data_IF_719418305540
#
_entry.id   IF_719418305540
#
_cell.length_a   1.000
_cell.length_b   1.000
_cell.length_c   1.000
_cell.angle_alpha   90.00
_cell.angle_beta   90.00
_cell.angle_gamma   90.00
#
_symmetry.space_group_name_H-M   'P 1'
#
loop_
_entity.id
_entity.type
_entity.pdbx_description
1 polymer ?
#
# COMPACT_ATOMS: atom_id res chain seq x y z
N UNK A 1 -10.58 23.95 22.56
CA UNK A 1 -9.45 25.09 21.77
C UNK A 1 -8.26 23.83 21.17
N UNK A 2 -8.49 23.34 20.13
CA UNK A 2 -8.13 22.25 19.49
C UNK A 2 -7.45 22.94 18.63
N UNK A 3 -5.62 23.01 18.54
CA UNK A 3 -4.88 23.56 17.56
C UNK A 3 -4.99 23.28 16.49
N UNK A 4 -5.52 23.55 15.50
CA UNK A 4 -5.51 23.11 13.81
C UNK A 4 -4.26 23.32 13.62
N UNK A 5 -3.29 22.10 13.35
CA UNK A 5 -2.50 22.04 12.67
C UNK A 5 -3.04 22.26 11.33
N UNK A 6 -2.84 23.46 10.95
CA UNK A 6 -2.70 23.54 9.52
C UNK A 6 -1.44 23.82 8.76
N UNK A 7 -1.01 22.07 8.63
CA UNK A 7 0.04 21.84 7.75
C UNK A 7 -0.46 21.67 6.20
N UNK A 8 -1.16 22.56 5.58
CA UNK A 8 -1.25 22.69 4.46
C UNK A 8 -0.57 22.73 3.36
N UNK A 9 -0.07 21.39 2.94
CA UNK A 9 0.80 20.82 2.18
C UNK A 9 1.45 22.06 0.87
N UNK A 10 2.59 22.71 1.32
CA UNK A 10 3.01 23.51 0.45
C UNK A 10 4.35 23.05 -0.48
N UNK A 11 3.50 22.11 -1.58
CA UNK A 11 4.59 21.29 -2.87
C UNK A 11 5.15 21.99 -3.55
N UNK A 12 5.56 23.50 -3.35
CA UNK A 12 6.14 24.32 -3.94
C UNK A 12 7.49 25.10 -3.64
N UNK A 13 7.93 24.95 -2.12
CA UNK A 13 9.02 25.79 -1.58
C UNK A 13 10.18 25.14 -1.63
N UNK A 14 10.43 23.33 -1.52
CA UNK A 14 11.59 22.38 -1.23
C UNK A 14 12.58 22.55 -2.50
N UNK A 15 12.62 23.40 -3.38
CA UNK A 15 13.65 23.23 -4.39
C UNK A 15 15.48 23.64 -4.53
N UNK A 16 15.02 24.91 -3.50
CA UNK A 16 16.25 25.46 -3.68
C UNK A 16 17.29 25.57 -2.17
N UNK A 17 18.14 24.66 -2.35
CA UNK A 17 19.32 24.44 -1.32
C UNK A 17 19.72 23.46 -1.03
N UNK A 18 20.29 22.49 -1.47
CA UNK A 18 20.75 21.59 -0.68
C UNK A 18 21.42 20.62 -1.51
N UNK A 19 22.17 20.09 -0.48
CA UNK A 19 23.01 18.83 -0.97
C UNK A 19 22.51 18.00 -2.23
N UNK A 20 23.36 18.02 -3.23
CA UNK A 20 23.30 18.02 -4.76
C UNK A 20 22.86 16.11 -4.83
N UNK A 21 22.87 15.58 -3.64
CA UNK A 21 22.08 14.12 -4.27
C UNK A 21 20.74 14.18 -3.23
N UNK A 22 19.47 13.63 -4.43
CA UNK A 22 17.96 13.43 -3.42
C UNK A 22 18.26 12.27 -2.76
N UNK A 23 16.85 12.23 -1.84
CA UNK A 23 16.56 11.46 -0.79
C UNK A 23 15.17 10.72 -1.16
N UNK A 24 14.98 9.51 -2.00
CA UNK A 24 14.12 8.78 -2.23
C UNK A 24 13.16 8.32 -0.85
N UNK A 25 11.77 8.78 -1.55
CA UNK A 25 10.71 8.24 -0.17
C UNK A 25 10.13 7.10 -1.60
N UNK A 26 9.73 5.95 -1.06
CA UNK A 26 9.61 4.71 -1.74
C UNK A 26 7.64 4.43 -1.11
N UNK A 27 6.98 5.05 -1.36
CA UNK A 27 5.47 5.01 -0.43
C UNK A 27 5.02 3.67 -0.82
N UNK A 28 5.16 2.57 -0.18
CA UNK A 28 4.48 1.27 -0.55
C UNK A 28 2.87 1.30 -0.58
N UNK A 29 2.46 1.13 -1.25
CA UNK A 29 0.51 0.84 -1.23
C UNK A 29 1.00 -0.71 -1.63
N UNK A 30 0.51 -1.52 -0.56
CA UNK A 30 -0.11 -3.02 -0.58
C UNK A 30 -0.25 -3.48 -1.78
N UNK A 31 0.62 -4.86 -2.28
CA UNK A 31 0.03 -5.85 -3.59
C UNK A 31 0.10 -4.32 -5.04
N UNK A 32 1.15 -3.40 -4.69
CA UNK A 32 1.30 -2.78 -5.82
C UNK A 32 3.53 -2.38 -6.07
N UNK A 33 3.58 -3.65 -5.74
CA UNK A 33 5.35 -4.14 -6.46
C UNK A 33 6.12 -3.73 -5.57
N UNK A 34 5.60 -3.27 -4.08
CA UNK A 34 6.76 -2.91 -2.92
C UNK A 34 7.74 -3.65 -2.64
N UNK A 35 6.86 -5.56 -2.64
CA UNK A 35 8.22 -6.17 -2.11
C UNK A 35 9.51 -6.62 -3.47
N UNK A 36 9.05 -6.51 -5.26
CA UNK A 36 10.16 -6.46 -5.85
C UNK A 36 11.38 -5.28 -5.43
N UNK A 37 10.78 -3.79 -5.61
CA UNK A 37 11.25 -2.69 -5.20
C UNK A 37 12.40 -3.41 -3.50
N UNK A 38 11.69 -3.30 -2.32
CA UNK A 38 11.82 -3.74 -1.35
C UNK A 38 13.18 -4.74 -1.46
N UNK A 39 12.80 -5.81 -2.01
CA UNK A 39 14.06 -7.02 -2.30
C UNK A 39 15.17 -6.29 -3.56
N UNK A 40 15.07 -5.56 -4.39
CA UNK A 40 15.85 -5.09 -5.25
C UNK A 40 16.90 -4.22 -4.81
N UNK A 41 16.11 -2.92 -3.47
CA UNK A 41 16.89 -2.58 -3.17
C UNK A 41 17.36 -3.13 -1.70
N UNK A 42 17.48 -3.64 -0.68
CA UNK A 42 17.66 -4.88 -0.25
C UNK A 42 18.71 -5.31 -0.33
N UNK A 43 18.79 -6.25 -1.65
CA UNK A 43 20.23 -6.99 -2.45
C UNK A 43 21.02 -6.15 -2.90
N UNK A 44 20.88 -4.76 -3.56
CA UNK A 44 22.13 -4.13 -4.26
C UNK A 44 22.30 -2.93 -3.88
N UNK A 45 21.61 -2.03 -2.82
CA UNK A 45 21.73 -0.75 -2.46
C UNK A 45 22.92 -1.20 -2.12
N UNK A 46 24.31 0.09 -2.16
CA UNK A 46 25.21 0.21 -0.97
C UNK A 46 24.48 0.04 0.41
N UNK A 47 25.44 -0.54 1.70
CA UNK A 47 25.51 -0.71 2.99
C UNK A 47 24.99 0.83 3.05
N UNK A 48 24.28 0.80 4.14
CA UNK A 48 23.53 2.15 5.17
C UNK A 48 22.94 3.36 4.09
N UNK A 49 22.72 3.24 2.80
CA UNK A 49 22.19 3.70 1.71
C UNK A 49 20.76 3.53 1.56
N UNK A 50 20.22 2.59 1.85
CA UNK A 50 18.39 2.04 2.20
C UNK A 50 18.01 1.48 3.25
N UNK A 51 17.14 1.92 3.71
CA UNK A 51 16.59 1.64 4.72
C UNK A 51 15.04 1.30 4.73
N UNK A 52 14.15 0.08 5.10
CA UNK A 52 13.09 -0.47 4.75
C UNK A 52 12.42 -0.05 6.26
N UNK A 53 11.38 0.79 6.31
CA UNK A 53 10.70 0.78 7.31
C UNK A 53 9.53 -0.29 7.78
N UNK A 54 9.67 -0.38 9.47
CA UNK A 54 8.93 -1.28 9.86
C UNK A 54 7.67 -0.97 10.34
N UNK A 55 6.71 -1.47 10.69
CA UNK A 55 5.70 -1.42 11.68
C UNK A 55 5.99 -1.59 12.76
N UNK A 56 5.57 0.22 13.79
CA UNK A 56 5.44 0.10 14.97
C UNK A 56 4.61 -0.92 15.68
N UNK A 57 5.05 -2.13 16.52
CA UNK A 57 4.97 -3.12 17.33
C UNK A 57 4.27 -2.69 18.67
N UNK A 58 3.48 -2.95 19.74
CA UNK A 58 3.16 -2.79 21.02
C UNK A 58 2.24 -1.27 20.71
N UNK A 59 1.22 -1.26 22.43
CA UNK A 59 0.71 0.21 22.35
C UNK A 59 0.75 1.62 22.04
N UNK A 60 2.01 1.71 22.12
CA UNK A 60 2.41 3.12 21.37
C UNK A 60 2.23 3.24 20.09
N UNK A 61 2.05 2.68 19.47
CA UNK A 61 1.40 2.56 18.19
C UNK A 61 0.07 3.63 17.56
N UNK A 62 -0.89 3.84 18.86
CA UNK A 62 -2.08 4.53 18.88
C UNK A 62 -1.43 6.08 19.08
N UNK A 63 -0.49 6.60 19.87
CA UNK A 63 -0.64 7.89 20.18
C UNK A 63 1.01 8.01 19.33
N UNK A 64 1.75 7.45 18.83
CA UNK A 64 2.59 7.71 17.70
C UNK A 64 2.76 7.36 16.30
N UNK A 65 3.39 7.82 15.72
CA UNK A 65 3.88 7.78 13.99
C UNK A 65 3.73 5.76 14.12
N UNK A 66 3.04 5.73 13.13
CA UNK A 66 2.73 4.11 12.86
C UNK A 66 4.13 3.20 12.58
N UNK A 67 5.39 3.91 12.30
CA UNK A 67 6.73 3.23 11.96
C UNK A 67 7.39 3.76 13.09
N UNK A 68 8.77 2.27 12.91
CA UNK A 68 9.48 1.94 13.43
C UNK A 68 10.94 2.90 13.06
N UNK A 69 11.75 3.83 13.33
CA UNK A 69 13.44 4.15 12.97
C UNK A 69 13.94 3.50 13.72
N UNK A 70 13.62 1.99 14.60
CA UNK A 70 14.62 1.29 14.79
C UNK A 70 15.90 0.60 13.69
N UNK A 71 17.00 1.07 13.97
CA UNK A 71 18.10 0.49 12.82
C UNK A 71 17.59 1.22 11.92
N UNK A 72 17.57 2.56 11.64
CA UNK A 72 17.93 3.16 10.67
C UNK A 72 19.25 3.72 10.61
N UNK A 73 19.81 3.64 9.34
CA UNK A 73 21.09 4.27 9.10
C UNK A 73 21.55 6.02 9.57
N UNK A 74 22.39 6.23 9.64
CA UNK A 74 22.83 7.72 9.83
C UNK A 74 21.63 8.60 8.40
N UNK A 75 21.16 9.21 8.58
CA UNK A 75 20.63 10.00 7.50
C UNK A 75 21.36 10.83 6.72
N UNK A 76 22.19 11.09 6.66
CA UNK A 76 23.13 11.71 5.49
C UNK A 76 23.45 10.90 4.48
N UNK A 77 23.56 9.62 4.89
CA UNK A 77 24.32 8.21 4.04
C UNK A 77 22.83 8.00 3.38
N UNK A 78 21.74 7.80 3.89
CA UNK A 78 20.18 7.49 2.79
C UNK A 78 20.61 8.27 1.73
N UNK A 79 20.03 7.24 0.90
CA UNK A 79 19.38 7.57 -0.90
C UNK A 79 18.29 7.27 -0.80
N UNK A 80 17.32 5.97 -0.02
CA UNK A 80 16.23 5.40 -0.41
C UNK A 80 15.67 5.08 0.76
N UNK A 81 14.43 5.91 1.22
CA UNK A 81 13.26 5.06 2.30
C UNK A 81 12.30 4.41 1.97
N UNK A 82 11.93 3.14 1.92
CA UNK A 82 10.64 2.47 1.69
C UNK A 82 9.41 2.15 2.61
N UNK A 83 8.16 1.88 3.06
CA UNK A 83 7.68 0.84 3.54
C UNK A 83 6.17 0.85 3.12
N UNK A 84 5.03 0.58 3.76
CA UNK A 84 4.09 0.50 3.76
C UNK A 84 3.47 1.32 4.96
N UNK A 85 4.14 2.12 5.75
CA UNK A 85 4.26 2.77 6.96
C UNK A 85 4.64 3.54 7.22
N UNK A 86 5.54 4.09 5.71
CA UNK A 86 6.35 5.80 6.21
C UNK A 86 5.09 6.68 5.92
N UNK A 87 5.30 7.72 6.44
CA UNK A 87 4.44 9.30 7.09
C UNK A 87 5.58 9.73 5.93
N UNK A 88 4.70 11.23 5.49
CA UNK A 88 5.44 12.41 5.32
C UNK A 88 5.79 13.16 6.39
N UNK A 89 5.65 12.95 7.29
CA UNK A 89 6.53 13.46 8.57
C UNK A 89 8.01 13.00 8.79
N UNK A 90 8.09 11.37 8.08
CA UNK A 90 9.67 11.12 8.00
C UNK A 90 10.39 11.84 7.20
N UNK A 91 9.94 12.32 6.58
CA UNK A 91 10.77 13.57 5.07
C UNK A 91 11.60 14.41 5.91
N UNK A 92 11.06 14.97 7.28
CA UNK A 92 12.04 15.62 8.15
C UNK A 92 13.82 15.11 8.27
N UNK A 93 13.63 14.01 7.86
CA UNK A 93 14.90 13.15 8.00
C UNK A 93 15.97 13.58 6.43
N UNK A 94 15.04 13.91 5.79
CA UNK A 94 15.80 14.80 4.30
C UNK A 94 16.75 15.74 4.63
N UNK A 95 16.92 16.38 5.47
CA UNK A 95 17.82 17.63 6.39
C UNK A 95 17.75 18.66 4.81
N UNK A 96 17.02 19.42 4.64
CA UNK A 96 17.08 20.45 3.14
C UNK A 96 17.21 19.24 1.94
N UNK A 97 17.78 17.93 2.08
CA UNK A 97 17.74 17.70 0.60
C UNK A 97 16.73 17.86 -0.31
N UNK A 98 16.59 17.48 -1.57
CA UNK A 98 15.49 17.18 -2.75
C UNK A 98 14.70 15.77 -2.51
N UNK A 99 13.68 16.12 -2.17
CA UNK A 99 12.44 14.42 -1.75
C UNK A 99 12.06 14.17 -3.29
N UNK A 100 12.50 13.00 -3.30
CA UNK A 100 11.54 12.72 -4.33
C UNK A 100 10.66 11.42 -4.11
N UNK A 101 9.53 11.92 -3.90
CA UNK A 101 8.43 10.78 -3.43
C UNK A 101 7.96 9.65 -4.98
N UNK A 102 7.67 8.38 -4.40
CA UNK A 102 7.26 7.19 -5.90
C UNK A 102 6.30 6.75 -4.85
N UNK A 103 5.18 6.61 -5.94
CA UNK A 103 4.16 5.75 -5.57
C UNK A 103 3.52 5.04 -6.73
N UNK A 104 3.15 3.42 -6.01
CA UNK A 104 2.78 2.95 -7.15
C UNK A 104 1.38 2.77 -7.07
N UNK A 105 0.50 2.52 -7.91
CA UNK A 105 -0.97 2.48 -7.61
C UNK A 105 -0.95 0.69 -8.41
N UNK A 106 -2.39 0.82 -8.28
CA UNK A 106 -2.98 -0.69 -8.91
C UNK A 106 -4.65 -0.58 -9.41
N UNK A 107 -5.33 -0.93 -10.47
CA UNK A 107 -6.55 -1.06 -10.50
C UNK A 107 -7.21 -2.15 -9.18
N UNK A 108 -8.36 -1.67 -8.56
CA UNK A 108 -8.86 -2.03 -7.73
C UNK A 108 -9.34 -3.33 -8.43
N UNK A 109 -9.62 -3.94 -8.85
CA UNK A 109 -9.88 -4.98 -9.06
C UNK A 109 -9.17 -5.96 -8.90
N UNK A 110 -7.78 -5.69 -9.89
CA UNK A 110 -6.06 -6.61 -9.66
C UNK A 110 -5.72 -6.84 -8.50
N UNK A 111 -5.78 -5.20 -7.69
CA UNK A 111 -5.67 -5.09 -6.28
C UNK A 111 -6.06 -5.99 -5.75
N UNK A 112 -7.74 -6.27 -5.10
CA UNK A 112 -8.08 -7.22 -4.52
C UNK A 112 -7.83 -8.67 -4.68
N UNK A 113 -7.85 -8.79 -5.98
CA UNK A 113 -7.77 -10.58 -6.47
C UNK A 113 -5.91 -10.48 -5.75
N UNK A 114 -5.33 -9.81 -6.35
CA UNK A 114 -3.76 -10.17 -5.54
C UNK A 114 -3.97 -9.85 -4.35
N UNK A 115 -4.59 -9.02 -3.34
CA UNK A 115 -4.67 -8.96 -2.44
C UNK A 115 -5.30 -10.38 -1.62
N UNK A 116 -6.67 -11.03 -2.23
CA UNK A 116 -6.89 -12.03 -1.27
C UNK A 116 -6.14 -13.74 -2.03
N UNK A 117 -5.36 -13.83 -2.87
CA UNK A 117 -4.87 -14.56 -2.85
C UNK A 117 -3.79 -15.04 -2.49
N UNK A 118 -3.09 -13.32 -1.87
CA UNK A 118 -2.18 -13.51 -0.98
C UNK A 118 -2.51 -13.82 0.57
N UNK A 119 -3.56 -12.99 0.95
CA UNK A 119 -3.95 -13.77 2.14
C UNK A 119 -4.89 -15.29 2.24
N UNK A 120 -5.22 -16.03 1.34
CA UNK A 120 -5.91 -17.44 1.55
C UNK A 120 -3.90 -18.19 1.51
N UNK A 121 -3.56 -17.34 0.38
CA UNK A 121 -2.05 -18.89 0.43
C UNK A 121 -1.17 -18.16 1.97
N UNK A 122 -1.59 -17.25 2.56
CA UNK A 122 -0.75 -16.69 4.24
C UNK A 122 -2.11 -17.55 5.18
N UNK A 123 -2.71 -17.63 4.60
CA UNK A 123 -4.10 -18.45 5.99
C UNK A 123 -3.85 -20.36 5.98
N UNK A 124 -3.74 -20.66 4.55
CA UNK A 124 -3.51 -22.24 4.53
C UNK A 124 -2.62 -22.63 4.69
N UNK A 125 -1.27 -21.99 4.45
CA UNK A 125 0.49 -21.72 5.03
C UNK A 125 0.58 -21.57 6.72
N UNK A 126 -0.29 -21.28 6.83
CA UNK A 126 -0.89 -20.75 8.65
C UNK A 126 -1.57 -21.74 9.26
N UNK A 127 -2.15 -22.96 8.71
CA UNK A 127 -3.29 -24.22 9.18
C UNK A 127 -4.62 -23.83 9.07
N UNK A 128 -4.80 -22.51 8.54
CA UNK A 128 -6.38 -22.20 8.47
C UNK A 128 -6.81 -22.19 7.16
N UNK A 129 -8.12 -22.20 7.16
CA UNK A 129 -8.97 -22.84 5.93
C UNK A 129 -9.09 -21.84 4.85
N UNK A 130 -9.30 -22.03 3.60
CA UNK A 130 -9.32 -20.69 2.46
C UNK A 130 -11.07 -20.65 3.26
N UNK A 131 -11.98 -19.26 2.63
CA UNK A 131 -12.84 -18.51 1.77
C UNK A 131 -13.35 -18.25 0.78
N UNK A 132 -14.44 -18.16 0.22
CA UNK A 132 -14.81 -17.50 -0.68
C UNK A 132 -14.23 -15.92 -0.79
N UNK A 133 -14.00 -15.62 -2.04
CA UNK A 133 -13.53 -14.50 -2.68
C UNK A 133 -15.02 -13.52 -2.78
N UNK A 134 -16.69 -13.93 -2.43
CA UNK A 134 -17.54 -13.38 -2.20
C UNK A 134 -17.32 -12.82 -0.54
N UNK A 135 -17.02 -13.62 0.04
CA UNK A 135 -17.05 -13.18 1.87
C UNK A 135 -15.80 -12.49 2.07
N UNK A 136 -14.84 -12.95 1.40
CA UNK A 136 -13.50 -12.15 1.44
C UNK A 136 -14.23 -10.58 0.73
N UNK A 137 -14.52 -10.59 -0.45
CA UNK A 137 -14.77 -8.76 -0.70
C UNK A 137 -15.92 -8.43 0.12
N UNK A 138 -17.18 -8.87 0.49
CA UNK A 138 -18.18 -8.20 1.62
C UNK A 138 -16.89 -8.26 2.74
N UNK A 139 -15.97 -8.76 3.38
CA UNK A 139 -15.60 -8.31 4.57
C UNK A 139 -14.54 -7.36 4.43
N UNK A 140 -14.18 -6.77 3.20
CA UNK A 140 -12.78 -5.57 2.94
C UNK A 140 -13.75 -4.26 3.07
N UNK A 141 -12.92 -3.18 3.33
CA UNK A 141 -13.48 -2.03 3.29
C UNK A 141 -12.91 -1.56 2.09
N UNK A 142 -14.01 -0.79 1.41
CA UNK A 142 -14.06 -0.12 0.12
C UNK A 142 -13.30 1.08 -0.18
N UNK A 143 -12.42 1.31 -1.19
CA UNK A 143 -11.40 2.27 -1.37
C UNK A 143 -10.35 2.78 -0.49
N UNK A 144 -10.08 0.75 -0.90
CA UNK A 144 -8.70 0.96 0.13
C UNK A 144 -7.39 1.85 -0.23
N UNK A 145 -7.04 1.86 -1.10
CA UNK A 145 -5.66 2.30 -1.65
C UNK A 145 -5.94 4.36 -1.04
N UNK A 146 -6.96 4.99 -1.25
CA UNK A 146 -7.19 6.27 -0.90
C UNK A 146 -7.44 5.83 0.50
N UNK A 147 -8.33 5.00 1.65
CA UNK A 147 -7.95 5.12 2.96
C UNK A 147 -6.52 5.04 3.16
N UNK A 148 -5.76 3.44 2.85
CA UNK A 148 -4.65 3.27 2.72
C UNK A 148 -3.18 4.57 2.99
N UNK A 149 -3.42 5.59 1.77
CA UNK A 149 -2.37 6.70 1.34
C UNK A 149 -3.04 7.81 2.26
N UNK A 150 -4.05 7.90 2.95
CA UNK A 150 -4.39 8.90 4.04
C UNK A 150 -4.28 8.44 5.41
N UNK A 151 -4.43 7.17 5.68
CA UNK A 151 -3.62 6.59 6.67
C UNK A 151 -2.60 6.33 7.30
N UNK A 152 -1.81 6.03 6.35
CA UNK A 152 -0.42 5.80 6.28
C UNK A 152 0.58 6.35 5.89
N UNK A 153 0.66 7.75 4.88
CA UNK A 153 1.57 7.81 4.48
C UNK A 153 0.95 9.91 4.21
N UNK A 154 0.02 10.04 4.70
CA UNK A 154 -0.75 11.14 4.92
C UNK A 154 -0.89 11.30 6.39
N UNK A 155 -0.74 10.46 7.42
CA UNK A 155 -1.16 10.26 8.47
C UNK A 155 -2.31 10.87 9.24
N UNK A 156 -3.39 10.75 8.69
CA UNK A 156 -4.44 11.23 8.73
C UNK A 156 -5.16 10.11 9.86
N UNK A 157 -5.75 11.02 11.00
CA UNK A 157 -6.06 10.36 12.56
C UNK A 157 -7.71 9.84 11.62
N UNK A 158 -7.79 8.51 12.28
CA UNK A 158 -8.98 7.32 11.67
C UNK A 158 -10.21 8.44 12.19
N UNK A 159 -10.33 8.95 13.60
CA UNK A 159 -11.29 10.08 13.89
C UNK A 159 -11.63 10.52 12.74
N UNK A 160 -10.67 11.03 12.40
CA UNK A 160 -11.22 12.45 11.20
C UNK A 160 -11.19 11.42 10.07
N UNK A 161 -10.74 10.48 9.23
CA UNK A 161 -11.16 9.83 8.53
C UNK A 161 -12.49 9.00 8.12
N UNK A 162 -12.88 9.31 9.48
CA UNK A 162 -14.59 8.33 9.32
C UNK A 162 -15.44 9.67 8.98
N UNK A 163 -15.29 11.12 9.31
CA UNK A 163 -16.10 12.05 9.11
C UNK A 163 -15.69 12.65 7.99
N UNK A 164 -14.58 12.62 7.04
CA UNK A 164 -14.42 13.12 5.65
C UNK A 164 -15.17 12.82 4.97
N UNK A 165 -15.41 13.65 4.19
CA UNK A 165 -16.33 13.20 2.86
C UNK A 165 -15.45 12.79 1.83
N UNK A 166 -16.31 12.02 0.65
CA UNK A 166 -15.31 11.77 -0.33
C UNK A 166 -14.97 12.33 -1.23
N UNK A 167 -14.80 13.71 -1.45
CA UNK A 167 -14.54 15.23 -2.05
C UNK A 167 -12.90 15.22 -1.02
N UNK A 168 -13.63 15.08 0.02
CA UNK A 168 -12.10 15.91 0.89
C UNK A 168 -11.22 14.76 1.14
N UNK A 169 -11.62 13.35 0.73
CA UNK A 169 -10.58 12.25 0.50
C UNK A 169 -10.02 12.23 -0.87
N UNK A 170 -10.87 12.47 -2.07
CA UNK A 170 -10.07 13.02 -3.33
C UNK A 170 -9.20 13.97 -3.25
N UNK A 171 -9.47 14.77 -3.33
CA UNK A 171 -8.60 16.37 -2.70
C UNK A 171 -7.29 15.60 -2.34
N UNK A 172 -7.39 15.23 -0.66
CA UNK A 172 -6.32 14.88 -0.52
C UNK A 172 -5.50 14.23 -1.13
N UNK A 173 -5.59 13.24 -1.05
CA UNK A 173 -4.88 12.09 -2.11
C UNK A 173 -4.23 12.66 -3.27
N UNK A 174 -4.96 13.20 -4.32
CA UNK A 174 -4.58 13.99 -5.35
C UNK A 174 -3.69 15.31 -5.37
N UNK A 175 -3.54 15.68 -3.92
CA UNK A 175 -2.62 16.80 -3.80
C UNK A 175 -1.50 16.11 -3.41
N UNK A 176 -1.41 14.55 -2.53
CA UNK A 176 -0.33 14.15 -2.34
C UNK A 176 0.33 13.86 -3.49
N UNK A 177 -0.32 12.78 -4.20
CA UNK A 177 -0.11 12.33 -5.49
C UNK A 177 0.75 13.23 -6.80
N UNK A 178 0.09 14.55 -6.91
CA UNK A 178 0.95 15.67 -7.57
C UNK A 178 2.18 16.31 -7.21
N UNK A 179 2.29 16.13 -5.86
CA UNK A 179 3.49 16.11 -5.09
C UNK A 179 4.67 15.33 -5.42
N UNK A 180 4.46 14.21 -6.00
CA UNK A 180 5.15 12.95 -6.12
C UNK A 180 5.86 13.61 -6.94
N UNK A 181 7.41 12.94 -7.06
CA UNK A 181 8.48 12.47 -8.24
C UNK A 181 8.09 11.52 -9.57
N UNK A 182 7.27 10.59 -9.09
CA UNK A 182 6.87 8.92 -9.68
C UNK A 182 5.38 8.59 -9.14
N UNK A 183 4.60 8.38 -10.12
CA UNK A 183 3.14 7.97 -10.05
C UNK A 183 2.52 7.21 -11.22
N UNK A 184 2.80 5.86 -10.52
CA UNK A 184 2.22 5.36 -11.79
C UNK A 184 1.82 3.80 -11.69
N UNK A 185 0.91 3.23 -12.70
CA UNK A 185 0.27 1.79 -12.31
C UNK A 185 1.35 0.82 -11.92
N UNK A 186 1.53 -0.06 -11.03
CA UNK A 186 2.32 -1.51 -10.78
C UNK A 186 3.22 -2.02 -11.84
N UNK A 187 2.28 -2.00 -13.36
CA UNK A 187 3.07 -2.55 -14.23
C UNK A 187 4.68 -1.83 -14.49
N UNK A 188 4.53 -0.66 -14.17
CA UNK A 188 5.51 0.42 -14.56
C UNK A 188 6.61 0.40 -13.64
N UNK A 189 6.95 -0.56 -12.54
CA UNK A 189 7.65 -1.17 -12.01
C UNK A 189 9.24 -0.93 -12.04
N UNK A 190 9.27 -1.53 -13.63
CA UNK A 190 10.25 -1.42 -14.34
C UNK A 190 11.15 -0.27 -14.70
N UNK A 191 10.13 0.80 -14.54
CA UNK A 191 10.82 2.22 -15.20
C UNK A 191 10.85 2.78 -14.34
N UNK A 192 10.19 2.95 -12.70
CA UNK A 192 10.45 3.73 -11.55
C UNK A 192 11.88 2.98 -11.19
N UNK A 193 12.35 1.62 -11.61
CA UNK A 193 13.45 1.03 -10.96
C UNK A 193 15.08 1.83 -11.76
N UNK A 194 14.50 1.72 -13.50
CA UNK A 194 15.73 2.17 -14.07
C UNK A 194 15.38 3.54 -13.87
N UNK A 195 14.81 4.60 -13.34
CA UNK A 195 14.94 6.12 -13.07
C UNK A 195 15.27 5.94 -11.63
N UNK A 196 15.30 5.48 -10.75
CA UNK A 196 16.22 5.36 -9.69
C UNK A 196 17.28 5.03 -9.17
N UNK A 197 18.02 3.91 -10.43
CA UNK A 197 19.09 3.41 -10.15
C UNK A 197 20.63 4.07 -10.54
N UNK A 198 20.39 4.84 -11.42
CA UNK A 198 22.21 6.12 -11.39
C UNK A 198 21.84 6.40 -10.48
N UNK A 199 21.21 7.09 -9.37
CA UNK A 199 21.03 7.79 -8.11
C UNK A 199 21.29 6.72 -7.02
N UNK A 200 20.98 5.98 -6.68
CA UNK A 200 20.99 4.70 -5.70
C UNK A 200 22.23 4.09 -6.30
N UNK A 201 23.03 3.81 -7.44
CA UNK A 201 24.25 3.10 -7.69
C UNK A 201 23.36 1.26 -7.54
N UNK A 202 22.06 0.89 -8.05
CA UNK A 202 22.09 -0.07 -8.35
C UNK A 202 21.27 -0.50 -9.66
N UNK A 203 21.26 -2.02 -10.03
CA UNK A 203 20.70 -2.31 -11.31
C UNK A 203 19.36 -1.71 -11.68
N UNK A 204 19.46 -1.11 -12.79
CA UNK A 204 18.31 -0.47 -13.63
C UNK A 204 17.13 -1.70 -14.39
N UNK A 205 17.28 -2.68 -13.36
CA UNK A 205 16.67 -3.73 -13.48
C UNK A 205 16.32 -4.87 -12.23
N UNK A 206 14.67 -5.02 -12.03
CA UNK A 206 14.63 -5.43 -10.96
C UNK A 206 13.53 -7.15 -11.18
N UNK A 207 14.62 -7.93 -10.29
CA UNK A 207 13.43 -9.28 -10.98
C UNK A 207 12.08 -8.88 -10.27
N UNK A 208 11.05 -9.71 -11.26
CA UNK A 208 9.68 -9.50 -9.86
C UNK A 208 9.56 -10.05 -9.25
N UNK A 209 8.78 -10.15 -8.06
CA UNK A 209 8.65 -11.19 -6.95
C UNK A 209 6.87 -10.94 -6.66
N UNK A 210 6.43 -12.16 -6.06
CA UNK A 210 5.70 -12.52 -5.73
C UNK A 210 4.55 -12.97 -6.93
N UNK A 211 5.10 -13.43 -8.47
CA UNK A 211 4.48 -13.92 -9.49
C UNK A 211 3.86 -15.26 -8.48
N UNK A 212 2.67 -15.34 -8.46
CA UNK A 212 1.91 -16.51 -8.01
C UNK A 212 1.83 -17.86 -8.34
N UNK A 213 3.21 -18.76 -8.31
CA UNK A 213 3.52 -20.00 -8.82
C UNK A 213 3.22 -21.56 -8.17
N UNK A 214 2.89 -21.05 -6.87
CA UNK A 214 2.78 -21.95 -6.26
C UNK A 214 1.14 -22.45 -5.65
N UNK A 215 0.32 -22.60 -7.16
CA UNK A 215 -0.99 -23.01 -7.16
C UNK A 215 -0.87 -24.46 -6.78
N UNK A 216 -0.35 -24.93 -6.98
CA UNK A 216 -0.35 -26.74 -7.29
C UNK A 216 0.00 -27.20 -5.57
N UNK A 217 0.47 -25.82 -4.49
CA UNK A 217 0.55 -26.59 -3.30
C UNK A 217 -0.52 -26.68 -2.36
N UNK A 218 -1.68 -26.42 -2.88
CA UNK A 218 -2.85 -26.35 -1.65
C UNK A 218 -3.71 -27.20 -2.44
N UNK A 219 -4.47 -28.50 -2.33
CA UNK A 219 -5.24 -29.51 -2.72
C UNK A 219 -6.80 -28.30 -3.12
N UNK A 220 -7.20 -28.04 -1.67
CA UNK A 220 -8.57 -27.70 -1.53
C UNK A 220 -8.82 -25.92 -1.55
N UNK A 221 -7.31 -25.61 -2.61
CA UNK A 221 -7.88 -23.90 -2.71
C UNK A 221 -7.09 -23.59 -4.07
N UNK A 222 -7.72 -23.50 -4.78
CA UNK A 222 -7.21 -22.38 -6.57
C UNK A 222 -7.58 -20.94 -6.82
N UNK A 223 -6.43 -20.64 -6.62
CA UNK A 223 -5.82 -19.33 -7.21
C UNK A 223 -7.09 -18.55 -7.54
N UNK A 224 -7.84 -16.82 -7.34
CA UNK A 224 -8.59 -16.26 -8.21
C UNK A 224 -8.10 -15.45 -9.15
N UNK A 225 -7.96 -15.60 -10.61
CA UNK A 225 -7.76 -14.74 -11.77
C UNK A 225 -8.73 -13.96 -11.71
N UNK A 226 -8.00 -12.83 -12.83
CA UNK A 226 -8.94 -11.66 -13.37
C UNK A 226 -9.99 -12.38 -14.37
N UNK A 227 -9.49 -13.59 -15.19
CA UNK A 227 -10.09 -14.40 -16.05
C UNK A 227 -11.60 -15.13 -15.30
N UNK A 228 -11.39 -15.11 -14.04
CA UNK A 228 -12.55 -15.94 -13.31
C UNK A 228 -13.72 -15.04 -12.71
N UNK A 229 -13.49 -14.07 -13.14
CA UNK A 229 -14.84 -12.83 -12.27
C UNK A 229 -15.62 -12.45 -13.79
N UNK A 230 -16.76 -12.65 -13.43
CA UNK A 230 -18.12 -12.25 -14.55
C UNK A 230 -17.92 -10.02 -14.06
N UNK A 231 -18.70 -10.22 -15.11
CA UNK A 231 -18.89 -8.96 -15.79
C UNK A 231 -19.00 -8.08 -14.69
N UNK A 232 -20.25 -8.64 -14.12
CA UNK A 232 -20.77 -7.87 -13.04
C UNK A 232 -19.92 -7.88 -11.61
N UNK A 233 -19.26 -8.98 -11.34
CA UNK A 233 -18.46 -8.67 -10.18
C UNK A 233 -17.97 -7.28 -10.88
N UNK A 234 -16.88 -7.39 -11.75
CA UNK A 234 -16.06 -6.36 -12.17
C UNK A 234 -16.37 -5.36 -12.04
N UNK A 235 -18.03 -4.99 -12.54
CA UNK A 235 -18.57 -3.59 -12.64
C UNK A 235 -18.87 -3.47 -10.96
N UNK A 236 -19.11 -4.29 -10.35
CA UNK A 236 -19.50 -3.79 -8.63
C UNK A 236 -18.39 -3.74 -8.46
N UNK A 237 -17.28 -4.39 -8.22
CA UNK A 237 -15.91 -3.51 -7.39
C UNK A 237 -15.50 -2.41 -7.69
N UNK A 238 -15.44 -1.96 -8.71
CA UNK A 238 -15.27 -0.67 -9.67
C UNK A 238 -16.11 0.42 -9.03
N UNK A 239 -17.66 0.13 -9.21
CA UNK A 239 -18.46 1.14 -8.57
C UNK A 239 -18.29 1.11 -7.13
N UNK A 240 -18.13 0.05 -6.74
CA UNK A 240 -18.15 0.45 -4.97
C UNK A 240 -17.05 0.86 -4.61
N UNK A 241 -16.01 0.81 -5.20
CA UNK A 241 -14.35 1.56 -5.33
C UNK A 241 -13.83 2.66 -6.06
N UNK A 242 -14.98 3.28 -6.32
CA UNK A 242 -15.36 4.29 -7.02
C UNK A 242 -14.04 5.31 -6.89
N UNK A 243 -13.55 5.86 -5.29
CA UNK A 243 -12.76 6.43 -5.41
C UNK A 243 -11.14 6.08 -5.53
N UNK A 244 -10.99 4.42 -5.71
CA UNK A 244 -9.77 4.25 -5.60
C UNK A 244 -9.77 4.14 -7.52
N UNK A 245 -10.85 3.64 -8.26
CA UNK A 245 -11.03 3.37 -9.99
C UNK A 245 -10.22 4.67 -10.03
N UNK A 246 -11.23 6.04 -9.74
CA UNK A 246 -10.66 7.11 -10.33
C UNK A 246 -9.19 7.70 -10.24
N UNK A 247 -8.98 7.31 -8.89
CA UNK A 247 -7.58 7.86 -8.85
C UNK A 247 -6.69 7.13 -9.51
N UNK A 248 -7.12 5.58 -9.79
CA UNK A 248 -5.92 5.14 -10.63
C UNK A 248 -5.93 5.16 -12.38
N UNK A 249 -6.95 5.51 -12.49
CA UNK A 249 -7.68 5.77 -13.97
C UNK A 249 -6.61 7.52 -14.50
N UNK A 250 -7.02 8.33 -13.24
CA UNK A 250 -5.71 9.66 -13.14
C UNK A 250 -4.48 9.36 -13.13
N UNK A 251 -4.07 8.41 -12.61
CA UNK A 251 -2.69 8.59 -12.38
C UNK A 251 -1.90 7.95 -12.81
N UNK A 252 -2.37 6.32 -13.22
CA UNK A 252 -1.72 5.26 -13.58
C UNK A 252 -0.71 5.59 -14.95
N UNK A 253 -0.90 6.25 -16.09
CA UNK A 253 0.10 6.93 -16.88
C UNK A 253 0.66 8.10 -16.75
N UNK A 254 0.91 8.31 -15.61
CA UNK A 254 1.68 9.57 -15.16
C UNK A 254 3.31 9.21 -15.35
N UNK A 255 3.91 8.55 -14.70
CA UNK A 255 5.46 8.22 -14.45
C UNK A 255 6.27 9.40 -14.22
N UNK A 256 7.19 9.90 -14.69
CA UNK A 256 7.46 11.23 -13.91
C UNK A 256 7.21 12.11 -14.54
N UNK A 257 6.01 12.25 -15.69
CA UNK A 257 5.86 13.19 -15.88
C UNK A 257 3.70 13.55 -15.27
N UNK A 258 4.31 13.98 -13.95
CA UNK A 258 3.34 14.20 -12.98
C UNK A 258 2.23 15.77 -12.48
N UNK A 259 3.15 16.78 -13.45
CA UNK A 259 2.87 17.89 -13.19
C UNK A 259 2.21 17.82 -14.32
N UNK A 260 1.51 17.56 -15.38
CA UNK A 260 1.07 16.92 -16.56
C UNK A 260 -0.24 17.00 -16.05
N UNK A 261 -0.11 16.04 -14.97
CA UNK A 261 -1.54 15.40 -14.47
C UNK A 261 -2.51 16.54 -13.97
N UNK A 262 -3.82 16.70 -14.62
CA UNK A 262 -4.67 17.63 -13.79
C UNK A 262 -6.02 16.55 -13.31
N UNK A 263 -6.19 16.70 -12.03
CA UNK A 263 -6.94 16.09 -11.53
C UNK A 263 -8.53 16.40 -12.00
N UNK A 264 -9.48 16.14 -12.29
CA UNK A 264 -10.66 16.48 -12.30
C UNK A 264 -11.57 16.49 -11.09
N UNK A 265 -12.04 17.50 -10.54
CA UNK A 265 -12.80 17.24 -9.20
C UNK A 265 -13.55 16.47 -8.47
N UNK A 266 -13.71 16.02 -7.67
CA UNK A 266 -14.93 14.73 -7.47
C UNK A 266 -16.07 15.36 -7.47
N UNK A 267 -17.08 15.37 -8.53
CA UNK A 267 -18.23 15.33 -8.36
C UNK A 267 -18.87 14.09 -7.88
N UNK A 268 -19.73 14.32 -6.44
CA UNK A 268 -20.77 13.40 -6.03
C UNK A 268 -21.66 12.86 -6.92
N UNK A 269 -21.21 11.59 -7.17
CA UNK A 269 -22.02 10.46 -7.98
C UNK A 269 -22.71 10.16 -6.70
N UNK A 270 -24.09 9.91 -6.76
CA UNK A 270 -25.23 9.07 -6.84
C UNK A 270 -25.17 7.84 -5.76
N UNK A 271 -23.85 7.78 -5.04
CA UNK A 271 -23.24 7.09 -4.44
C UNK A 271 -23.35 6.90 -2.73
N UNK A 272 -24.50 5.30 -2.49
CA UNK A 272 -24.14 4.78 -1.22
C UNK A 272 -24.21 4.67 0.09
N UNK A 273 -25.58 4.83 0.94
CA UNK A 273 -25.26 5.39 2.02
C UNK A 273 -24.55 4.39 3.12
N UNK A 274 -23.20 4.85 3.25
CA UNK A 274 -21.66 4.31 3.95
C UNK A 274 -22.31 3.82 5.39
N UNK A 275 -23.00 4.22 6.29
CA UNK A 275 -23.89 3.41 7.02
C UNK A 275 -23.93 1.65 6.91
N UNK A 276 -25.27 1.59 5.81
CA UNK A 276 -25.09 0.23 5.52
C UNK A 276 -24.28 -0.67 4.79
N UNK A 277 -23.19 0.27 4.10
CA UNK A 277 -21.82 -0.56 3.53
C UNK A 277 -21.15 -1.41 4.73
N UNK A 278 -21.33 -0.37 5.92
CA UNK A 278 -19.83 -0.65 7.09
C UNK A 278 -20.93 -1.58 8.25
N UNK A 279 -22.41 -1.45 8.21
CA UNK A 279 -22.90 -2.84 9.01
C UNK A 279 -23.08 -3.86 8.11
N UNK A 280 -23.03 -3.85 6.74
CA UNK A 280 -23.12 -5.43 5.89
C UNK A 280 -21.57 -5.68 6.53
N UNK A 281 -20.47 -5.43 6.00
CA UNK A 281 -19.21 -5.35 6.03
C UNK A 281 -18.62 -5.99 7.45
N UNK A 282 -19.51 -5.77 8.47
CA UNK A 282 -19.23 -6.33 10.25
C UNK A 282 -19.69 -8.07 10.19
N UNK A 283 -20.94 -7.94 9.33
CA UNK A 283 -21.67 -9.57 9.37
C UNK A 283 -20.38 -9.96 8.65
N UNK A 284 -20.13 -9.24 7.51
CA UNK A 284 -19.11 -10.08 6.77
C UNK A 284 -18.09 -10.35 7.61
N UNK A 285 -17.45 -9.55 8.32
CA UNK A 285 -15.94 -9.89 9.33
C UNK A 285 -16.26 -11.53 10.20
N UNK A 286 -17.65 -11.34 10.75
CA UNK A 286 -18.04 -12.06 11.77
C UNK A 286 -18.01 -13.23 10.74
N UNK A 287 -18.37 -13.41 9.62
CA UNK A 287 -18.84 -15.02 8.86
C UNK A 287 -17.44 -15.38 8.56
N UNK A 288 -16.70 -14.36 8.08
CA UNK A 288 -14.91 -14.24 7.32
C UNK A 288 -14.34 -15.21 8.83
N UNK A 289 -14.48 -14.48 10.50
CA UNK A 289 -13.72 -15.06 11.42
C UNK A 289 -14.31 -16.90 11.77
N UNK A 290 -15.75 -16.72 11.71
CA UNK A 290 -15.98 -18.29 11.81
C UNK A 290 -15.42 -19.33 10.74
N UNK A 291 -15.75 -18.76 9.45
CA UNK A 291 -15.23 -19.42 8.68
C UNK A 291 -13.44 -20.27 8.58
N UNK A 292 -12.94 -19.33 8.95
CA UNK A 292 -11.50 -19.04 9.55
C UNK A 292 -11.14 -20.04 10.63
N UNK A 293 -11.98 -20.55 11.62
CA UNK A 293 -11.48 -20.95 13.00
C UNK A 293 -12.42 -22.56 13.20
N UNK A 294 -12.28 -22.96 12.14
CA UNK A 294 -13.12 -24.25 11.52
C UNK A 294 -12.11 -25.57 11.29
N UNK A 295 -10.99 -25.71 11.53
CA UNK A 295 -9.82 -26.32 11.58
C UNK A 295 -9.65 -27.37 12.85
N UNK A 296 -9.66 -28.73 12.95
CA UNK A 296 -9.75 -29.39 13.85
C UNK A 296 -8.02 -28.76 15.12
N UNK A 297 -8.74 -28.72 16.32
CA UNK A 297 -7.92 -28.82 17.15
C UNK A 297 -6.33 -28.76 17.05
N UNK A 298 -5.69 -29.83 16.00
CA UNK A 298 -4.61 -30.51 15.89
C UNK A 298 -3.94 -29.67 14.86
N UNK A 299 -4.48 -28.87 13.72
CA UNK A 299 -3.79 -28.04 13.30
C UNK A 299 -3.90 -26.60 13.73
N UNK A 300 -4.51 -26.11 14.73
CA UNK A 300 -3.88 -25.39 15.50
C UNK A 300 -2.63 -25.21 16.40
N UNK A 301 -2.28 -26.63 17.08
CA UNK A 301 -1.20 -26.35 18.30
C UNK A 301 0.32 -26.20 16.92
N UNK A 302 0.19 -26.72 15.54
CA UNK A 302 1.29 -26.84 14.77
C UNK A 302 1.68 -24.96 14.64
N UNK A 303 0.46 -24.04 14.67
CA UNK A 303 0.59 -22.68 14.72
C UNK A 303 1.20 -22.05 15.20
N UNK A 304 1.17 -22.95 16.60
CA UNK A 304 1.65 -21.73 17.67
C UNK A 304 3.17 -21.93 18.08
N UNK A 305 3.68 -23.34 17.56
CA UNK A 305 5.59 -23.29 17.87
C UNK A 305 6.03 -22.61 17.07
N UNK A 306 5.61 -22.22 15.59
CA UNK A 306 6.86 -21.41 14.51
C UNK A 306 6.24 -20.73 14.26
N UNK A 307 6.81 -19.22 13.09
CA UNK A 307 6.67 -18.45 12.69
C UNK A 307 6.43 -17.24 12.70
N UNK A 308 7.90 -16.08 13.14
CA UNK A 308 7.87 -15.10 13.45
C UNK A 308 6.99 -14.35 11.74
N UNK A 309 6.58 -13.09 12.28
CA UNK A 309 5.78 -12.20 11.30
C UNK A 309 6.55 -11.57 10.30
N UNK A 310 7.83 -12.00 10.55
CA UNK A 310 8.87 -11.16 9.37
C UNK A 310 9.72 -11.73 8.41
N UNK A 311 9.41 -12.99 8.51
CA UNK A 311 10.49 -14.12 7.74
C UNK A 311 9.59 -15.56 7.12
N UNK A 312 8.63 -14.98 6.56
CA UNK A 312 8.00 -15.84 4.84
C UNK A 312 9.27 -16.79 4.67
N UNK A 313 9.33 -18.13 4.85
CA UNK A 313 10.80 -18.26 3.97
C UNK A 313 10.94 -17.83 2.98
N UNK A 314 12.64 -17.57 2.20
CA UNK A 314 13.06 -17.25 1.62
C UNK A 314 12.65 -18.24 0.12
N UNK A 315 11.57 -17.86 -0.83
CA UNK A 315 11.68 -19.27 -1.69
C UNK A 315 13.07 -18.79 -2.72
N UNK A 316 13.48 -19.75 -2.98
CA UNK A 316 15.10 -19.52 -3.99
C UNK A 316 13.66 -19.80 -5.15
#
# INVERSE_FOLDING_TARGET
MLMESSSAFQGEALRQNASSEPLYFLYHVPKCAGRTIDRHLGTFAPEGSYYRSRKRKGPTRFFRTRYSLAGMPHPAGLKAISGHYIGTSLENVAGGRDVRRTVLLRDPVSHFVSYYNFRMARYIRGGGLPYSFELAYGATRRNFVTHFILRNFLETPNAKLMVMSDAEKWERVNAFLAGCWFVGDYSRCSELIASIAPDLKVPGTATPENIFSGAGEFADWRPVYLGDLTAAQLSRIREENHLDQRLWETWRDAGRDVDSILPVPYEQGAGQNFPTAEASRLIYQTRRRIARRWSSPERQMASLFGWDDDDAPQLG
#
